data_IF_026037892784
#
_entry.id   IF_026037892784
#
_cell.length_a   1.000
_cell.length_b   1.000
_cell.length_c   1.000
_cell.angle_alpha   90.00
_cell.angle_beta   90.00
_cell.angle_gamma   90.00
#
_symmetry.space_group_name_H-M   'P 1'
#
loop_
_entity.id
_entity.type
_entity.pdbx_description
1 polymer ?
#
# COMPACT_ATOMS: atom_id res chain seq x y z
N UNK A 1 -13.49 14.57 43.10
CA UNK A 1 -14.80 14.43 42.93
C UNK A 1 -14.74 14.31 41.46
N UNK A 2 -14.08 14.56 40.05
CA UNK A 2 -13.54 14.69 38.95
C UNK A 2 -12.36 14.23 38.53
N UNK A 3 -11.71 14.27 39.43
CA UNK A 3 -10.46 14.12 39.50
C UNK A 3 -10.22 12.40 39.75
N UNK A 4 -10.72 12.06 40.71
CA UNK A 4 -10.63 10.59 41.31
C UNK A 4 -11.48 10.14 40.27
N UNK A 5 -12.22 10.18 39.91
CA UNK A 5 -13.30 9.44 38.40
C UNK A 5 -12.08 9.18 37.48
N UNK A 6 -11.35 10.50 36.95
CA UNK A 6 -10.59 10.17 35.90
C UNK A 6 -9.42 9.44 36.09
N UNK A 7 -8.93 9.47 37.69
CA UNK A 7 -7.66 8.43 37.55
C UNK A 7 -8.09 7.27 38.04
N UNK A 8 -9.04 6.79 38.28
CA UNK A 8 -9.56 5.17 37.76
C UNK A 8 -9.84 5.03 37.17
N UNK A 9 -10.50 5.76 35.85
CA UNK A 9 -10.41 5.65 34.74
C UNK A 9 -9.39 5.00 33.95
N UNK A 10 -7.96 6.18 34.93
CA UNK A 10 -6.81 6.25 33.75
C UNK A 10 -6.50 4.48 34.50
N UNK A 11 -6.34 4.37 35.57
CA UNK A 11 -5.61 2.82 36.65
C UNK A 11 -6.59 1.74 35.82
N UNK A 12 -7.90 1.82 35.85
CA UNK A 12 -8.60 0.78 34.98
C UNK A 12 -8.24 0.19 33.45
N UNK A 13 -7.72 1.26 32.45
CA UNK A 13 -7.18 1.06 30.96
C UNK A 13 -5.65 1.10 31.17
N UNK A 14 -4.87 1.30 32.01
CA UNK A 14 -3.43 0.72 32.10
C UNK A 14 -3.48 -0.48 32.47
N UNK A 15 -4.42 -1.37 33.73
CA UNK A 15 -4.05 -2.11 34.37
C UNK A 15 -5.06 -3.29 33.54
N UNK A 16 -5.72 -2.95 32.13
CA UNK A 16 -5.99 -3.86 31.32
C UNK A 16 -4.91 -3.75 30.28
N UNK A 17 -4.13 -2.99 29.61
CA UNK A 17 -3.42 -3.26 29.14
C UNK A 17 -2.37 -3.96 29.38
N UNK A 18 -2.01 -3.68 30.94
CA UNK A 18 -0.82 -4.49 31.17
C UNK A 18 -1.09 -5.80 31.37
N UNK A 19 -2.45 -6.17 31.58
CA UNK A 19 -2.89 -7.81 31.72
C UNK A 19 -2.69 -8.55 30.24
N UNK A 20 -3.55 -7.62 29.28
CA UNK A 20 -3.55 -8.01 27.85
C UNK A 20 -2.20 -7.63 26.89
N UNK A 21 -1.08 -7.70 27.54
CA UNK A 21 0.21 -7.26 27.04
C UNK A 21 0.51 -8.17 25.69
N UNK A 22 -0.05 -9.41 26.09
CA UNK A 22 0.38 -10.41 25.15
C UNK A 22 -0.29 -10.06 23.68
N UNK A 23 -1.41 -9.09 23.50
CA UNK A 23 -2.08 -8.52 22.81
C UNK A 23 -3.53 -9.44 22.16
N UNK A 24 -3.47 -10.70 23.29
CA UNK A 24 -4.63 -11.26 23.96
C UNK A 24 -5.52 -11.09 24.83
N UNK A 25 -6.59 -9.76 24.01
CA UNK A 25 -7.40 -9.04 24.90
C UNK A 25 -8.71 -9.90 25.93
N UNK A 26 -8.42 -10.79 26.15
CA UNK A 26 -9.40 -11.90 27.05
C UNK A 26 -9.59 -11.55 28.25
N UNK A 27 -8.45 -11.05 29.17
CA UNK A 27 -8.83 -10.93 30.63
C UNK A 27 -9.27 -9.19 30.83
N UNK A 28 -9.95 -9.50 31.87
CA UNK A 28 -11.00 -8.41 32.71
C UNK A 28 -9.78 -7.77 33.38
N UNK A 29 -10.00 -6.67 33.91
CA UNK A 29 -8.93 -5.87 35.54
C UNK A 29 -10.64 -6.48 36.41
N UNK A 30 -9.72 -6.94 37.44
CA UNK A 30 -10.48 -7.51 38.45
C UNK A 30 -11.05 -6.46 39.76
N UNK A 31 -11.98 -6.60 40.44
CA UNK A 31 -12.48 -5.27 40.95
C UNK A 31 -13.13 -3.64 40.22
N UNK A 32 -13.52 -4.07 39.47
CA UNK A 32 -13.94 -2.50 38.48
C UNK A 32 -15.37 -2.61 38.08
N UNK A 33 -16.03 -1.22 39.00
CA UNK A 33 -17.31 -0.89 38.43
C UNK A 33 -18.00 -2.03 37.07
N UNK A 34 -19.08 -2.61 37.39
CA UNK A 34 -19.55 -2.67 35.35
C UNK A 34 -19.70 -1.21 34.49
N UNK A 35 -20.04 -0.62 35.10
CA UNK A 35 -19.84 0.85 34.23
C UNK A 35 -18.79 0.71 33.63
N UNK A 36 -17.49 1.21 34.42
CA UNK A 36 -16.30 1.65 34.54
C UNK A 36 -15.71 0.33 33.00
N UNK A 37 -16.23 -1.15 33.84
CA UNK A 37 -15.86 -1.82 32.88
C UNK A 37 -16.52 -1.99 31.46
N UNK A 38 -17.52 -1.50 31.23
CA UNK A 38 -18.17 -1.24 30.06
C UNK A 38 -17.80 -0.31 28.84
N UNK A 39 -17.08 1.20 29.88
CA UNK A 39 -16.91 1.86 29.02
C UNK A 39 -15.58 2.13 29.18
N UNK A 40 -14.49 1.11 29.28
CA UNK A 40 -12.86 0.54 29.16
C UNK A 40 -13.14 -0.31 28.10
N UNK A 41 -13.96 -1.08 27.69
CA UNK A 41 -14.22 -2.12 26.76
C UNK A 41 -14.59 -1.51 25.08
N UNK A 42 -15.35 -0.44 25.22
CA UNK A 42 -16.00 0.68 24.29
C UNK A 42 -14.68 1.08 23.86
N UNK A 43 -14.46 2.20 24.72
CA UNK A 43 -12.69 2.85 24.45
C UNK A 43 -11.55 1.41 23.54
N UNK A 44 -11.13 0.15 24.03
CA UNK A 44 -10.35 -0.63 23.59
C UNK A 44 -10.73 -1.02 22.38
N UNK A 45 -12.16 -1.45 21.97
CA UNK A 45 -12.81 -1.55 20.70
C UNK A 45 -12.75 -0.37 19.51
N UNK A 46 -12.41 0.98 19.79
CA UNK A 46 -12.66 2.04 19.39
C UNK A 46 -11.08 1.98 18.78
N UNK A 47 -10.08 2.20 19.84
CA UNK A 47 -8.55 2.32 19.74
C UNK A 47 -8.19 1.30 18.67
N UNK A 48 -9.06 -0.54 18.85
CA UNK A 48 -8.52 -1.28 17.48
C UNK A 48 -8.70 -0.72 16.06
N UNK A 49 -10.66 -0.32 16.19
CA UNK A 49 -10.83 0.50 14.88
C UNK A 49 -10.01 1.46 14.39
N UNK A 50 -9.73 2.40 15.10
CA UNK A 50 -8.46 3.23 14.84
C UNK A 50 -7.29 3.12 14.04
N UNK A 51 -7.09 2.25 14.98
CA UNK A 51 -5.52 1.59 14.56
C UNK A 51 -5.41 0.47 13.38
N UNK A 52 -6.66 0.26 13.04
CA UNK A 52 -6.90 -0.35 11.69
C UNK A 52 -7.04 1.22 10.54
N UNK A 53 -7.99 1.98 10.55
CA UNK A 53 -8.21 3.11 9.74
C UNK A 53 -6.55 3.79 9.73
N UNK A 54 -6.51 4.28 10.22
CA UNK A 54 -4.68 4.47 10.28
C UNK A 54 -3.82 3.64 9.47
N UNK A 55 -3.73 2.44 9.87
CA UNK A 55 -2.62 1.56 8.85
C UNK A 55 -3.06 1.41 7.66
N UNK A 56 -4.82 1.34 7.47
CA UNK A 56 -5.37 1.26 5.68
C UNK A 56 -4.83 2.97 4.82
N UNK A 57 -4.67 4.00 5.45
CA UNK A 57 -4.92 5.18 5.23
C UNK A 57 -3.13 5.57 4.95
N UNK A 58 -1.93 4.92 5.97
CA UNK A 58 -0.83 4.72 5.82
C UNK A 58 -0.42 3.75 4.36
N UNK A 59 -1.23 2.80 3.94
CA UNK A 59 -0.91 1.77 3.06
C UNK A 59 -1.38 2.49 1.61
N UNK A 60 -2.68 3.63 2.16
CA UNK A 60 -3.19 4.33 0.65
C UNK A 60 -2.25 5.53 0.61
N UNK A 61 -1.35 6.00 1.04
CA UNK A 61 -0.32 7.12 1.46
C UNK A 61 0.85 6.66 0.36
N UNK A 62 0.76 5.40 0.97
CA UNK A 62 2.12 4.92 0.19
C UNK A 62 2.15 4.04 -1.16
N UNK A 63 1.12 3.29 -1.38
CA UNK A 63 0.98 2.85 -2.55
C UNK A 63 1.26 3.74 -3.68
N UNK A 64 0.65 5.26 -3.56
CA UNK A 64 0.62 6.00 -5.45
C UNK A 64 1.99 5.89 -5.96
N UNK A 65 3.02 6.15 -5.15
CA UNK A 65 4.11 6.06 -5.80
C UNK A 65 5.14 5.12 -6.80
N UNK A 66 5.05 3.63 -6.17
CA UNK A 66 4.95 2.72 -6.77
C UNK A 66 4.32 2.05 -8.10
N UNK A 67 3.07 2.79 -7.64
CA UNK A 67 2.31 2.11 -8.57
C UNK A 67 2.45 2.98 -10.05
N UNK A 68 2.21 4.27 -9.50
CA UNK A 68 2.75 5.69 -10.66
C UNK A 68 4.17 5.61 -11.24
N UNK A 69 5.14 5.12 -9.99
CA UNK A 69 6.54 4.65 -11.65
C UNK A 69 6.52 3.48 -12.05
N UNK A 70 5.97 2.06 -11.51
CA UNK A 70 5.69 1.38 -12.28
C UNK A 70 4.92 1.40 -13.51
N UNK A 71 3.85 2.03 -13.74
CA UNK A 71 2.96 2.08 -14.71
C UNK A 71 3.43 3.18 -15.97
N UNK A 72 4.58 4.20 -15.20
CA UNK A 72 5.58 5.39 -16.41
C UNK A 72 6.19 4.20 -16.40
N UNK A 73 6.64 3.28 -16.09
CA UNK A 73 8.32 2.38 -16.87
C UNK A 73 7.61 1.68 -17.85
N UNK A 74 6.55 1.24 -17.52
CA UNK A 74 5.86 0.15 -18.28
C UNK A 74 5.59 0.95 -20.16
N UNK A 75 5.22 2.30 -19.55
CA UNK A 75 4.47 2.63 -21.32
C UNK A 75 5.87 3.10 -21.48
N UNK A 76 7.29 3.24 -21.02
CA UNK A 76 8.13 3.99 -21.94
C UNK A 76 8.53 2.94 -22.13
N UNK A 77 8.73 1.53 -21.92
CA UNK A 77 9.13 0.06 -22.43
C UNK A 77 8.54 -0.19 -23.45
N UNK A 78 7.08 0.08 -23.51
CA UNK A 78 6.30 -0.45 -24.67
C UNK A 78 6.35 1.05 -25.71
N UNK A 79 6.99 2.24 -25.57
CA UNK A 79 7.21 3.22 -26.32
C UNK A 79 8.33 2.51 -27.52
N UNK A 80 9.87 2.63 -26.51
CA UNK A 80 11.26 1.97 -27.03
C UNK A 80 10.63 0.90 -27.39
N UNK A 81 9.81 0.22 -27.33
CA UNK A 81 9.88 -1.01 -28.13
C UNK A 81 9.36 -0.69 -29.64
N UNK A 82 8.03 -0.26 -29.56
CA UNK A 82 7.72 0.59 -30.97
C UNK A 82 8.58 0.97 -32.10
N UNK A 83 9.36 2.25 -31.11
CA UNK A 83 10.28 2.79 -32.27
C UNK A 83 11.49 1.78 -32.68
N UNK A 84 11.87 0.89 -31.67
CA UNK A 84 13.07 0.06 -32.61
C UNK A 84 12.54 -0.60 -33.47
N UNK A 85 10.69 -1.54 -33.50
CA UNK A 85 10.78 -1.95 -34.46
C UNK A 85 10.11 -1.30 -35.88
N UNK A 86 9.94 0.17 -35.49
CA UNK A 86 9.37 1.02 -36.74
C UNK A 86 10.77 0.98 -37.44
N UNK A 87 12.01 1.34 -36.86
CA UNK A 87 13.48 1.72 -37.12
C UNK A 87 14.16 0.25 -37.95
N UNK A 88 13.88 -0.57 -37.29
CA UNK A 88 14.40 -2.39 -37.45
C UNK A 88 13.47 -1.95 -39.40
N UNK A 89 12.45 -2.27 -38.96
CA UNK A 89 11.48 -2.25 -40.13
C UNK A 89 11.69 -1.80 -41.38
N UNK A 90 12.23 -0.05 -41.07
CA UNK A 90 12.45 0.73 -42.34
C UNK A 90 13.74 0.71 -42.91
N UNK A 91 14.70 0.00 -42.10
CA UNK A 91 16.31 -0.16 -42.20
C UNK A 91 16.12 -1.84 -43.34
N UNK A 92 15.47 -2.53 -42.90
CA UNK A 92 14.94 -4.46 -43.65
C UNK A 92 14.18 -3.40 -45.21
N UNK A 93 13.80 -2.62 -45.40
CA UNK A 93 12.54 -2.05 -46.43
C UNK A 93 13.94 -1.24 -47.17
N UNK A 94 14.82 -0.61 -46.94
CA UNK A 94 15.82 0.25 -47.93
C UNK A 94 16.68 -1.14 -48.02
N UNK A 95 17.40 -1.88 -47.39
CA UNK A 95 18.19 -2.89 -48.50
C UNK A 95 17.58 -3.66 -48.84
N UNK A 96 16.14 -4.18 -48.72
CA UNK A 96 15.54 -5.28 -49.71
C UNK A 96 15.35 -4.00 -51.32
N UNK A 97 15.02 -2.86 -50.75
CA UNK A 97 14.86 -2.11 -52.72
C UNK A 97 16.18 -1.82 -52.81
N UNK A 98 17.45 -1.48 -51.92
CA UNK A 98 18.99 -1.34 -53.12
C UNK A 98 19.43 -3.17 -53.36
N UNK A 99 18.45 -4.21 -52.94
CA UNK A 99 19.48 -5.61 -53.45
C UNK A 99 18.69 -5.28 -54.62
N UNK A 100 16.93 -4.97 -55.05
CA UNK A 100 16.30 -5.33 -56.26
C UNK A 100 17.04 -4.20 -57.15
N UNK A 101 16.92 -3.13 -57.12
CA UNK A 101 17.67 -2.44 -57.88
C UNK A 101 19.29 -2.81 -58.69
N UNK A 102 20.04 -3.32 -57.37
CA UNK A 102 20.95 -3.97 -57.83
C UNK A 102 21.14 -5.53 -59.03
N UNK A 103 19.96 -6.13 -58.57
CA UNK A 103 19.97 -6.97 -59.46
C UNK A 103 18.90 -6.71 -60.97
N UNK A 104 18.42 -5.12 -61.18
CA UNK A 104 18.21 -5.01 -62.33
C UNK A 104 19.21 -4.31 -63.20
N UNK A 105 20.24 -3.71 -62.84
CA UNK A 105 21.33 -2.73 -63.09
C UNK A 105 22.85 -4.64 -63.82
N UNK A 106 22.76 -5.21 -63.01
CA UNK A 106 23.43 -6.60 -63.27
C UNK A 106 22.74 -7.25 -64.35
N UNK A 107 21.78 -7.02 -64.91
CA UNK A 107 20.66 -8.09 -65.88
C UNK A 107 20.49 -7.12 -66.83
N UNK A 108 21.45 -6.03 -66.90
CA UNK A 108 21.22 -5.33 -68.25
C UNK A 108 22.51 -5.46 -69.14
#
# INVERSE_FOLDING_TARGET
MLEDIISEWIRCINEYYEINRDGDYNFMVPNVDNQLKDDMFEFVEANKTLAQEQANTSIMQSHPQAYYTTRKFTEILAQEKSEIIVQEKSEILVQEKSECFECIIENQ
#
